data_IF_288247349837
#
_entry.id   IF_288247349837
#
_cell.length_a   1.000
_cell.length_b   1.000
_cell.length_c   1.000
_cell.angle_alpha   90.00
_cell.angle_beta   90.00
_cell.angle_gamma   90.00
#
_symmetry.space_group_name_H-M   'P 1'
#
loop_
_entity.id
_entity.type
_entity.pdbx_description
1 polymer ?
#
# COMPACT_ATOMS: atom_id res chain seq x y z
N UNK A 1 -35.30 -33.83 -19.30
CA UNK A 1 -35.26 -33.95 -20.52
C UNK A 1 -33.96 -33.20 -20.91
N UNK A 2 -32.64 -33.85 -20.60
CA UNK A 2 -31.52 -33.87 -21.24
C UNK A 2 -31.45 -33.04 -22.58
N UNK A 3 -30.81 -32.08 -22.43
CA UNK A 3 -30.74 -31.81 -24.30
C UNK A 3 -29.45 -31.56 -24.48
N UNK A 4 -28.71 -32.55 -25.25
CA UNK A 4 -27.25 -32.55 -25.79
C UNK A 4 -26.61 -31.32 -26.39
N UNK A 5 -26.57 -30.76 -25.63
CA UNK A 5 -25.75 -29.13 -25.74
C UNK A 5 -24.35 -29.57 -27.15
N UNK A 6 -24.20 -30.66 -27.79
CA UNK A 6 -22.99 -30.32 -28.90
C UNK A 6 -23.70 -31.29 -29.68
N UNK A 7 -24.58 -30.63 -30.32
CA UNK A 7 -24.93 -31.86 -31.39
C UNK A 7 -24.37 -30.97 -33.04
N UNK A 8 -23.79 -31.39 -33.70
CA UNK A 8 -22.89 -31.10 -35.02
C UNK A 8 -24.37 -30.32 -35.83
N UNK A 9 -25.69 -30.50 -35.97
CA UNK A 9 -26.42 -29.27 -36.45
C UNK A 9 -26.39 -28.05 -35.23
N UNK A 10 -26.29 -28.13 -34.29
CA UNK A 10 -25.99 -26.89 -33.52
C UNK A 10 -24.62 -26.47 -33.63
N UNK A 11 -23.67 -26.76 -33.68
CA UNK A 11 -22.08 -26.39 -34.54
C UNK A 11 -22.36 -26.16 -35.58
N UNK A 12 -22.76 -26.80 -36.48
CA UNK A 12 -23.06 -26.11 -37.49
C UNK A 12 -23.48 -24.81 -37.69
N UNK A 13 -24.31 -24.67 -37.15
CA UNK A 13 -25.68 -23.68 -37.06
C UNK A 13 -24.88 -22.49 -36.31
N UNK A 14 -23.52 -22.64 -35.08
CA UNK A 14 -22.70 -21.81 -34.53
C UNK A 14 -21.67 -21.58 -35.66
N UNK A 15 -20.99 -22.60 -36.67
CA UNK A 15 -20.15 -22.11 -37.27
C UNK A 15 -20.59 -21.30 -38.79
N UNK A 16 -21.48 -21.54 -39.12
CA UNK A 16 -22.29 -20.66 -40.18
C UNK A 16 -22.43 -19.32 -39.44
N UNK A 17 -22.65 -19.20 -37.73
CA UNK A 17 -22.79 -17.76 -37.12
C UNK A 17 -20.99 -17.41 -37.34
N UNK A 18 -20.41 -17.88 -37.25
CA UNK A 18 -18.99 -17.39 -36.80
C UNK A 18 -18.62 -16.00 -37.79
N UNK A 19 -19.43 -15.89 -38.98
CA UNK A 19 -19.37 -14.28 -39.77
C UNK A 19 -19.79 -13.27 -39.01
N UNK A 20 -19.20 -12.20 -38.93
CA UNK A 20 -19.61 -10.72 -38.88
C UNK A 20 -20.40 -10.26 -39.11
N UNK A 21 -22.07 -10.90 -38.95
CA UNK A 21 -23.15 -10.21 -39.75
C UNK A 21 -23.53 -8.78 -39.05
N UNK A 22 -23.96 -7.79 -40.04
CA UNK A 22 -24.45 -6.64 -39.65
C UNK A 22 -25.46 -6.97 -38.39
N UNK A 23 -24.90 -6.31 -37.39
CA UNK A 23 -25.57 -5.82 -35.83
C UNK A 23 -26.99 -5.74 -36.05
N UNK A 24 -27.53 -4.72 -37.19
CA UNK A 24 -28.82 -4.39 -37.22
C UNK A 24 -30.11 -5.69 -37.16
N UNK A 25 -29.88 -6.75 -36.86
CA UNK A 25 -30.73 -7.87 -36.76
C UNK A 25 -30.71 -8.75 -35.82
N UNK A 26 -29.98 -7.92 -34.29
CA UNK A 26 -29.70 -8.62 -33.12
C UNK A 26 -30.50 -7.88 -32.04
N UNK A 27 -31.42 -9.00 -31.19
CA UNK A 27 -32.04 -8.87 -30.40
C UNK A 27 -30.81 -8.95 -28.79
N UNK A 28 -30.99 -7.69 -28.01
CA UNK A 28 -30.44 -7.41 -26.31
C UNK A 28 -31.17 -8.75 -25.67
N UNK A 29 -32.23 -8.28 -25.54
CA UNK A 29 -33.41 -9.00 -24.56
C UNK A 29 -33.59 -10.51 -24.62
N UNK A 30 -32.78 -10.80 -25.94
CA UNK A 30 -32.90 -12.41 -26.01
C UNK A 30 -32.00 -13.16 -26.09
N UNK A 31 -30.50 -12.06 -26.60
CA UNK A 31 -29.22 -12.42 -26.98
C UNK A 31 -29.06 -13.00 -28.30
N UNK A 32 -30.11 -12.80 -29.23
CA UNK A 32 -30.25 -13.48 -30.59
C UNK A 32 -30.12 -12.53 -31.78
N UNK A 33 -28.70 -13.15 -32.08
CA UNK A 33 -28.35 -12.80 -33.04
C UNK A 33 -29.77 -13.23 -34.52
N UNK A 34 -30.30 -12.34 -35.26
CA UNK A 34 -31.00 -13.12 -35.98
C UNK A 34 -30.23 -12.80 -37.74
N UNK A 35 -30.74 -13.59 -38.78
CA UNK A 35 -29.90 -13.60 -40.26
C UNK A 35 -30.38 -12.68 -41.30
N UNK A 36 -31.94 -12.03 -41.03
CA UNK A 36 -32.20 -11.39 -42.24
C UNK A 36 -33.69 -10.25 -41.05
N UNK A 37 -34.06 -9.95 -41.93
CA UNK A 37 -35.31 -8.48 -41.37
C UNK A 37 -36.44 -9.95 -41.14
N UNK A 38 -36.72 -10.54 -42.00
CA UNK A 38 -38.28 -11.31 -41.97
C UNK A 38 -37.85 -12.24 -40.58
N UNK A 39 -36.33 -12.80 -39.91
CA UNK A 39 -36.30 -13.54 -39.59
C UNK A 39 -36.07 -12.99 -37.55
N UNK A 40 -35.68 -11.71 -38.04
CA UNK A 40 -36.24 -11.11 -36.34
C UNK A 40 -37.47 -10.17 -36.52
N UNK A 41 -38.29 -10.11 -37.37
CA UNK A 41 -40.09 -9.86 -37.45
C UNK A 41 -40.62 -11.31 -36.44
N UNK A 42 -39.99 -12.10 -37.24
CA UNK A 42 -40.46 -13.00 -36.32
C UNK A 42 -40.21 -13.84 -35.06
N UNK A 43 -38.63 -13.16 -34.69
CA UNK A 43 -38.10 -13.28 -33.49
C UNK A 43 -39.30 -12.25 -32.66
N UNK A 44 -39.58 -10.94 -32.85
CA UNK A 44 -39.92 -10.00 -32.22
C UNK A 44 -41.70 -10.27 -31.94
N UNK A 45 -42.20 -11.08 -32.69
CA UNK A 45 -43.53 -11.85 -32.45
C UNK A 45 -43.72 -13.25 -31.50
N UNK A 46 -42.28 -13.57 -31.41
CA UNK A 46 -42.72 -14.94 -31.00
C UNK A 46 -42.71 -14.93 -29.26
N UNK A 47 -43.30 -15.80 -28.88
CA UNK A 47 -43.78 -15.89 -27.42
C UNK A 47 -42.66 -15.89 -26.44
N UNK A 48 -41.45 -16.43 -26.86
CA UNK A 48 -40.03 -16.10 -25.87
C UNK A 48 -39.60 -14.69 -25.69
N UNK A 49 -39.83 -14.07 -26.91
CA UNK A 49 -39.58 -12.55 -27.03
C UNK A 49 -40.44 -11.59 -26.05
N UNK A 50 -41.73 -12.13 -26.30
CA UNK A 50 -43.42 -11.37 -25.49
C UNK A 50 -42.83 -11.77 -24.40
N UNK A 51 -42.57 -12.92 -23.64
CA UNK A 51 -42.43 -13.52 -22.32
C UNK A 51 -41.19 -12.40 -21.55
N UNK A 52 -39.79 -12.11 -22.29
CA UNK A 52 -38.57 -11.42 -21.38
C UNK A 52 -39.12 -10.35 -21.59
N UNK A 53 -40.42 -9.53 -22.89
CA UNK A 53 -40.63 -8.15 -22.89
C UNK A 53 -41.62 -8.02 -21.77
N UNK A 54 -42.41 -8.86 -21.36
CA UNK A 54 -43.24 -8.40 -20.02
C UNK A 54 -42.28 -8.93 -18.39
N UNK A 55 -41.48 -9.58 -18.75
CA UNK A 55 -40.39 -9.72 -17.37
C UNK A 55 -39.66 -8.29 -17.14
N UNK A 56 -38.93 -7.58 -18.16
CA UNK A 56 -38.19 -6.50 -18.21
C UNK A 56 -39.25 -5.20 -18.51
N UNK A 57 -40.87 -5.14 -18.49
CA UNK A 57 -41.86 -4.36 -18.30
C UNK A 57 -42.21 -4.55 -16.83
N UNK A 58 -41.65 -5.49 -15.82
CA UNK A 58 -42.22 -5.54 -14.29
C UNK A 58 -40.86 -4.57 -13.67
N UNK A 59 -39.47 -5.06 -14.17
CA UNK A 59 -38.48 -4.24 -13.71
C UNK A 59 -37.45 -3.39 -14.52
N UNK A 60 -37.97 -2.32 -15.21
CA UNK A 60 -37.03 -2.05 -16.28
C UNK A 60 -35.93 -1.69 -15.65
N UNK A 61 -35.37 -0.92 -14.67
CA UNK A 61 -34.34 -0.37 -14.28
C UNK A 61 -33.39 -1.38 -13.95
N UNK A 62 -33.80 -2.85 -12.77
CA UNK A 62 -32.86 -3.24 -12.20
C UNK A 62 -32.23 -4.19 -13.83
N UNK A 63 -32.84 -4.73 -15.16
CA UNK A 63 -32.40 -5.22 -16.52
C UNK A 63 -31.28 -4.15 -16.85
N UNK A 64 -31.06 -2.56 -17.19
CA UNK A 64 -30.35 -1.83 -17.39
C UNK A 64 -29.45 -1.62 -16.48
N UNK A 65 -29.61 -1.40 -15.09
CA UNK A 65 -28.54 -1.89 -14.47
C UNK A 65 -27.51 -3.44 -14.77
N UNK A 66 -28.19 -4.48 -14.74
CA UNK A 66 -27.31 -5.38 -14.94
C UNK A 66 -26.50 -5.02 -16.13
N UNK A 67 -27.02 -4.84 -16.86
CA UNK A 67 -26.90 -4.28 -18.74
C UNK A 67 -25.39 -3.74 -18.16
N UNK A 68 -25.41 -2.43 -17.96
CA UNK A 68 -24.26 -1.45 -17.43
C UNK A 68 -23.36 -2.20 -16.50
N UNK A 69 -23.78 -2.71 -15.80
CA UNK A 69 -22.75 -3.37 -14.81
C UNK A 69 -21.66 -4.22 -15.73
N UNK A 70 -22.37 -5.32 -16.39
CA UNK A 70 -21.71 -6.00 -17.63
C UNK A 70 -20.99 -5.19 -19.00
N UNK A 71 -21.72 -4.17 -19.10
CA UNK A 71 -21.10 -3.78 -20.33
C UNK A 71 -19.71 -2.75 -19.50
N UNK A 72 -19.94 -1.89 -17.90
CA UNK A 72 -18.56 -1.59 -18.16
C UNK A 72 -17.31 -2.90 -17.45
N UNK A 73 -17.56 -3.78 -17.00
CA UNK A 73 -16.61 -4.92 -16.79
C UNK A 73 -16.30 -5.50 -17.98
N UNK A 74 -17.16 -5.71 -19.04
CA UNK A 74 -16.64 -5.87 -20.16
C UNK A 74 -15.58 -5.04 -21.33
N UNK A 75 -16.01 -3.70 -20.85
CA UNK A 75 -15.10 -2.69 -21.36
C UNK A 75 -13.80 -2.70 -20.69
N UNK A 76 -13.70 -3.03 -19.52
CA UNK A 76 -12.31 -2.52 -18.25
C UNK A 76 -11.59 -4.31 -18.74
N UNK A 77 -12.22 -5.05 -18.85
CA UNK A 77 -11.60 -6.23 -19.38
C UNK A 77 -10.65 -6.27 -20.35
N UNK A 78 -11.28 -5.74 -21.21
CA UNK A 78 -10.52 -5.54 -22.52
C UNK A 78 -9.40 -4.55 -22.41
N UNK A 79 -9.32 -3.65 -21.41
CA UNK A 79 -8.15 -2.44 -21.09
C UNK A 79 -7.83 -3.53 -20.31
N UNK A 80 -7.89 -4.11 -19.40
CA UNK A 80 -6.76 -5.38 -18.75
C UNK A 80 -5.88 -6.11 -19.89
N UNK A 81 -6.98 -6.72 -20.50
CA UNK A 81 -5.95 -7.56 -21.17
C UNK A 81 -4.98 -6.93 -22.62
N UNK A 82 -5.50 -5.96 -22.99
CA UNK A 82 -4.62 -5.49 -23.58
C UNK A 82 -3.93 -4.10 -23.80
N UNK A 83 -4.55 -3.66 -22.63
CA UNK A 83 -3.85 -1.79 -22.44
C UNK A 83 -3.90 -1.73 -20.97
N UNK A 84 -3.28 -2.72 -20.47
CA UNK A 84 -2.83 -2.45 -18.70
C UNK A 84 -2.48 -1.29 -18.09
N UNK A 85 -1.26 -0.84 -18.69
CA UNK A 85 -0.67 0.39 -18.11
C UNK A 85 -0.79 1.37 -19.56
N UNK A 86 -1.43 1.31 -20.17
CA UNK A 86 -1.23 2.53 -21.55
C UNK A 86 -2.26 3.62 -21.77
N UNK A 87 -1.71 4.16 -21.76
CA UNK A 87 -2.81 5.27 -22.32
C UNK A 87 -3.55 5.43 -23.57
N UNK A 88 -4.81 4.82 -23.40
CA UNK A 88 -5.51 4.81 -24.97
C UNK A 88 -6.86 5.49 -25.22
N UNK A 89 -6.99 5.62 -26.41
CA UNK A 89 -8.28 6.36 -27.00
C UNK A 89 -9.45 5.43 -26.67
N UNK A 90 -10.47 5.89 -26.22
CA UNK A 90 -11.79 5.58 -25.73
C UNK A 90 -12.21 4.64 -26.42
N UNK A 91 -12.53 5.27 -27.83
CA UNK A 91 -13.25 5.10 -29.41
C UNK A 91 -12.86 3.52 -29.93
N UNK A 92 -10.79 3.50 -29.50
CA UNK A 92 -10.26 2.44 -29.82
C UNK A 92 -10.77 1.20 -29.07
N UNK A 93 -10.64 1.28 -27.61
CA UNK A 93 -10.92 0.47 -26.71
C UNK A 93 -12.79 -0.20 -26.70
N UNK A 94 -13.38 0.83 -27.21
CA UNK A 94 -14.84 0.75 -27.69
C UNK A 94 -15.10 -0.02 -29.00
N UNK A 95 -14.10 -0.10 -30.03
CA UNK A 95 -14.30 -0.58 -31.13
C UNK A 95 -13.47 -2.12 -30.84
N UNK A 96 -12.45 -2.00 -29.61
CA UNK A 96 -12.11 -3.71 -29.48
C UNK A 96 -13.26 -4.08 -28.70
N UNK A 97 -13.72 -3.81 -27.86
CA UNK A 97 -15.14 -4.47 -27.08
C UNK A 97 -15.48 -5.02 -27.94
N UNK A 98 -16.86 -3.74 -28.95
CA UNK A 98 -17.56 -4.41 -30.03
C UNK A 98 -17.55 -5.08 -31.21
N UNK A 99 -15.76 -5.93 -31.10
CA UNK A 99 -15.92 -6.96 -32.36
C UNK A 99 -15.60 -8.21 -31.18
N UNK A 100 -16.26 -8.50 -30.22
CA UNK A 100 -16.88 -9.37 -29.86
C UNK A 100 -18.16 -9.61 -30.04
N UNK A 101 -18.57 -11.00 -30.61
CA UNK A 101 -20.00 -11.02 -30.99
C UNK A 101 -21.51 -10.77 -29.76
N UNK A 102 -21.18 -11.39 -28.39
CA UNK A 102 -21.86 -11.19 -27.64
C UNK A 102 -21.44 -10.09 -26.64
N UNK A 103 -21.31 -8.88 -27.25
CA UNK A 103 -21.16 -7.73 -26.39
C UNK A 103 -22.81 -7.31 -25.57
N UNK A 104 -22.48 -6.29 -24.90
CA UNK A 104 -23.62 -5.62 -24.53
C UNK A 104 -23.86 -4.28 -25.01
N UNK A 105 -24.56 -4.20 -26.65
CA UNK A 105 -24.62 -2.63 -27.13
C UNK A 105 -24.77 -1.60 -25.74
N UNK A 106 -24.04 -0.16 -26.24
CA UNK A 106 -24.09 0.96 -25.51
C UNK A 106 -25.65 1.36 -24.92
N UNK A 107 -26.46 1.43 -26.73
CA UNK A 107 -27.56 2.05 -26.13
C UNK A 107 -28.80 1.05 -25.37
N UNK A 108 -28.25 -0.11 -24.85
CA UNK A 108 -28.95 -1.15 -23.83
C UNK A 108 -28.65 -0.46 -22.17
N UNK A 109 -27.70 0.39 -22.25
CA UNK A 109 -26.91 0.89 -20.86
C UNK A 109 -27.83 2.04 -20.38
N UNK A 110 -27.21 2.97 -19.20
CA UNK A 110 -27.57 4.02 -19.12
C UNK A 110 -27.15 5.13 -19.94
N UNK A 111 -25.84 4.93 -20.45
CA UNK A 111 -25.25 5.85 -21.64
C UNK A 111 -25.49 5.73 -22.85
N UNK A 112 -26.23 6.82 -23.13
CA UNK A 112 -25.93 6.70 -24.50
C UNK A 112 -25.23 7.40 -25.40
N UNK A 113 -23.81 7.49 -24.59
CA UNK A 113 -23.12 8.39 -25.97
C UNK A 113 -21.62 7.97 -25.18
N UNK A 114 -20.45 7.23 -25.74
CA UNK A 114 -19.29 7.30 -25.09
C UNK A 114 -18.75 7.95 -24.53
N UNK A 115 -18.90 9.03 -24.60
CA UNK A 115 -18.67 10.46 -23.78
C UNK A 115 -19.09 10.24 -22.40
N UNK A 116 -20.33 10.39 -22.34
CA UNK A 116 -20.64 9.97 -21.20
C UNK A 116 -20.51 9.12 -20.14
N UNK A 117 -20.34 7.63 -20.99
CA UNK A 117 -19.72 6.30 -20.36
C UNK A 117 -18.17 7.09 -19.77
N UNK A 118 -17.63 7.78 -20.56
CA UNK A 118 -16.51 7.55 -20.00
C UNK A 118 -16.29 8.65 -18.90
N UNK A 119 -16.94 10.04 -18.99
CA UNK A 119 -17.15 10.75 -17.61
C UNK A 119 -17.75 9.99 -16.27
N UNK A 120 -18.47 8.70 -16.65
CA UNK A 120 -18.75 8.07 -15.34
C UNK A 120 -17.48 7.09 -14.94
N UNK A 121 -17.20 6.86 -15.72
CA UNK A 121 -15.50 5.84 -15.56
C UNK A 121 -14.55 6.99 -14.72
N UNK A 122 -14.61 8.50 -14.87
CA UNK A 122 -13.70 9.00 -14.49
C UNK A 122 -14.61 9.78 -12.77
N UNK A 123 -16.15 9.09 -12.53
CA UNK A 123 -16.67 9.48 -11.27
C UNK A 123 -16.27 8.40 -10.77
N UNK A 124 -16.36 7.58 -10.88
CA UNK A 124 -16.54 6.06 -10.06
C UNK A 124 -15.01 5.86 -9.74
N UNK A 125 -13.87 7.01 -10.30
CA UNK A 125 -12.53 6.40 -10.30
C UNK A 125 -11.91 5.03 -10.27
N UNK A 126 -12.41 4.16 -11.41
CA UNK A 126 -12.00 3.39 -12.31
C UNK A 126 -10.84 3.20 -13.25
N UNK A 127 -11.24 4.62 -13.78
CA UNK A 127 -9.87 4.90 -14.74
C UNK A 127 -9.78 6.30 -14.45
N UNK A 128 -8.34 6.95 -15.10
CA UNK A 128 -8.02 8.27 -15.23
C UNK A 128 -8.20 8.79 -16.78
N UNK A 129 -9.15 9.22 -16.78
CA UNK A 129 -10.12 10.13 -17.78
C UNK A 129 -9.30 11.37 -18.47
N UNK A 130 -8.69 11.49 -19.48
CA UNK A 130 -7.89 12.80 -19.80
C UNK A 130 -8.27 13.09 -21.31
N UNK A 131 -8.89 14.48 -21.39
CA UNK A 131 -9.88 15.11 -22.56
C UNK A 131 -8.17 15.68 -23.26
N UNK A 132 -8.14 15.35 -24.59
CA UNK A 132 -7.14 16.13 -25.71
C UNK A 132 -7.73 16.75 -26.63
N UNK A 133 -7.37 17.50 -27.43
CA UNK A 133 -7.54 17.79 -28.84
C UNK A 133 -8.01 16.53 -29.42
N UNK A 134 -7.05 15.37 -30.07
CA UNK A 134 -7.72 14.18 -30.61
C UNK A 134 -9.13 13.09 -29.98
N UNK A 135 -9.08 13.61 -29.05
CA UNK A 135 -9.89 12.78 -28.02
C UNK A 135 -10.12 12.50 -26.58
N UNK A 136 -10.91 11.68 -26.23
CA UNK A 136 -10.74 10.83 -24.41
C UNK A 136 -9.98 10.03 -24.60
N UNK A 137 -8.75 10.06 -24.14
CA UNK A 137 -8.00 9.24 -23.08
C UNK A 137 -8.38 8.35 -21.86
N UNK A 138 -8.65 7.28 -21.87
CA UNK A 138 -8.65 6.41 -20.58
C UNK A 138 -7.15 5.54 -20.43
N UNK A 139 -6.72 5.42 -19.11
CA UNK A 139 -6.09 5.08 -18.39
C UNK A 139 -6.23 4.06 -17.25
N UNK A 140 -6.40 2.82 -17.39
CA UNK A 140 -6.54 2.08 -15.63
C UNK A 140 -6.19 2.26 -14.41
N UNK A 141 -6.69 2.50 -13.54
CA UNK A 141 -5.99 2.57 -12.19
C UNK A 141 -6.41 1.32 -11.60
N UNK A 142 -5.37 0.40 -12.04
CA UNK A 142 -4.84 -0.26 -11.21
C UNK A 142 -4.97 -0.79 -9.74
N UNK A 143 -5.79 -1.32 -9.26
CA UNK A 143 -5.48 -1.73 -7.88
C UNK A 143 -4.66 -3.46 -7.97
N UNK A 144 -3.41 -2.91 -7.67
CA UNK A 144 -2.94 -4.34 -7.33
C UNK A 144 -3.69 -5.23 -6.66
N UNK A 145 -4.25 -6.43 -7.10
CA UNK A 145 -4.19 -7.55 -6.59
C UNK A 145 -3.68 -8.00 -5.34
N UNK A 146 -2.10 -7.71 -5.30
CA UNK A 146 -1.18 -7.94 -4.57
C UNK A 146 -1.38 -6.91 -2.94
N UNK A 147 -1.47 -5.56 -3.47
CA UNK A 147 -1.41 -4.76 -2.24
C UNK A 147 -3.01 -4.91 -1.41
N UNK A 148 -4.14 -5.53 -2.56
CA UNK A 148 -5.41 -5.56 -1.62
C UNK A 148 -5.45 -6.79 -0.48
N UNK A 149 -4.63 -7.45 -1.10
CA UNK A 149 -4.62 -9.22 -0.25
C UNK A 149 -3.30 -8.61 1.29
N UNK A 150 -2.21 -7.55 1.13
CA UNK A 150 -1.18 -7.52 1.53
C UNK A 150 -2.19 -6.36 2.85
N UNK A 151 -2.97 -5.66 2.42
CA UNK A 151 -3.73 -4.56 3.12
C UNK A 151 -5.02 -5.49 4.01
N UNK A 152 -5.61 -6.59 3.75
CA UNK A 152 -6.39 -7.50 3.58
C UNK A 152 -5.57 -8.75 5.06
N UNK A 153 -4.25 -9.06 4.94
CA UNK A 153 -3.16 -9.57 5.82
C UNK A 153 -3.31 -8.47 6.91
N UNK A 154 -2.86 -7.20 6.48
CA UNK A 154 -2.60 -5.70 7.81
C UNK A 154 -3.58 -6.14 8.75
N UNK A 155 -5.20 -6.01 7.62
CA UNK A 155 -6.15 -5.32 8.76
C UNK A 155 -6.59 -6.92 9.22
N UNK A 156 -6.50 -8.11 9.15
CA UNK A 156 -6.19 -9.34 9.83
C UNK A 156 -5.46 -9.45 11.05
N UNK A 157 -4.04 -8.68 10.77
CA UNK A 157 -2.82 -9.14 11.44
C UNK A 157 -3.37 -7.79 12.77
N UNK A 158 -3.87 -6.40 12.56
CA UNK A 158 -4.40 -5.34 13.27
C UNK A 158 -5.20 -5.85 14.12
N UNK A 159 -6.36 -6.15 13.69
CA UNK A 159 -7.59 -7.25 14.50
C UNK A 159 -7.04 -7.89 15.51
N UNK A 160 -6.02 -8.72 15.28
CA UNK A 160 -5.44 -9.72 15.62
C UNK A 160 -4.55 -9.00 17.20
N UNK A 161 -3.90 -8.30 16.74
CA UNK A 161 -3.03 -7.24 17.52
C UNK A 161 -4.11 -6.70 18.46
N UNK A 162 -4.86 -5.88 18.24
CA UNK A 162 -5.86 -5.24 18.72
C UNK A 162 -6.71 -6.09 20.17
N UNK A 163 -7.07 -7.45 19.85
CA UNK A 163 -7.73 -8.79 20.46
C UNK A 163 -6.77 -8.91 21.85
N UNK A 164 -5.14 -9.22 21.26
CA UNK A 164 -4.40 -9.70 21.98
C UNK A 164 -4.39 -8.70 23.39
N UNK A 165 -3.95 -7.31 22.63
CA UNK A 165 -3.88 -5.95 23.61
C UNK A 165 -4.82 -5.63 24.45
N UNK A 166 -6.40 -6.38 24.31
CA UNK A 166 -7.12 -6.33 24.98
C UNK A 166 -7.43 -7.09 25.96
N UNK A 167 -6.86 -8.62 26.20
CA UNK A 167 -6.09 -9.23 26.63
C UNK A 167 -5.19 -9.31 28.12
N UNK A 168 -4.08 -8.51 27.44
CA UNK A 168 -3.07 -7.73 27.80
C UNK A 168 -3.43 -6.74 29.14
N UNK A 169 -3.76 -5.79 28.45
CA UNK A 169 -4.83 -4.28 29.19
C UNK A 169 -5.29 -5.12 30.55
N UNK A 170 -6.26 -6.30 30.28
CA UNK A 170 -7.24 -7.08 31.45
C UNK A 170 -5.98 -7.94 32.52
N UNK A 171 -5.16 -8.32 31.89
CA UNK A 171 -4.39 -9.09 32.50
C UNK A 171 -3.33 -8.40 33.29
N UNK A 172 -2.88 -7.20 33.12
CA UNK A 172 -2.24 -6.44 33.80
C UNK A 172 -3.03 -5.37 34.51
N UNK A 173 -4.55 -5.23 34.82
CA UNK A 173 -5.01 -4.36 35.22
C UNK A 173 -5.29 -5.19 36.95
N UNK A 174 -5.64 -6.30 36.70
CA UNK A 174 -5.46 -7.90 37.63
C UNK A 174 -4.15 -7.76 38.49
N UNK A 175 -3.21 -7.41 37.95
CA UNK A 175 -1.87 -7.43 38.69
C UNK A 175 -1.65 -6.33 39.42
N UNK A 176 -2.37 -5.02 38.72
CA UNK A 176 -2.03 -4.16 39.44
C UNK A 176 -3.18 -4.16 40.96
N UNK A 177 -4.06 -4.20 40.46
CA UNK A 177 -5.46 -4.75 41.66
C UNK A 177 -4.53 -6.29 42.71
N UNK A 178 -4.54 -6.70 42.30
CA UNK A 178 -3.70 -7.60 43.32
C UNK A 178 -2.40 -6.93 44.29
N UNK A 179 -1.40 -6.46 43.49
CA UNK A 179 -0.69 -5.37 43.68
C UNK A 179 -1.18 -4.41 45.12
N UNK A 180 -2.01 -3.39 44.64
CA UNK A 180 -2.68 -3.02 45.12
C UNK A 180 -3.41 -3.47 46.77
N UNK A 181 -4.04 -4.07 46.75
CA UNK A 181 -4.58 -4.96 47.30
C UNK A 181 -3.27 -5.26 48.59
N UNK A 182 -2.36 -6.27 48.18
CA UNK A 182 -1.01 -6.42 49.01
C UNK A 182 -0.54 -5.16 49.39
N UNK A 183 -0.42 -4.16 49.02
CA UNK A 183 0.06 -2.86 49.51
C UNK A 183 -0.69 -2.07 50.53
N UNK A 184 -2.63 -2.47 50.76
CA UNK A 184 -3.16 -2.20 51.65
C UNK A 184 -3.31 -2.70 52.72
N UNK A 185 -2.91 -4.45 52.21
CA UNK A 185 -2.36 -5.32 53.45
C UNK A 185 -1.41 -5.11 54.08
N UNK A 186 -0.16 -4.77 53.36
CA UNK A 186 1.05 -4.19 54.11
C UNK A 186 0.89 -2.54 54.43
N UNK A 187 0.17 -2.07 53.78
CA UNK A 187 -0.22 -0.74 55.02
C UNK A 187 -0.97 -0.55 55.94
N UNK A 188 -2.05 -2.07 56.46
CA UNK A 188 -2.89 -2.24 57.39
C UNK A 188 -2.15 -2.78 58.35
N UNK A 189 -0.76 -3.71 57.89
CA UNK A 189 -0.06 -4.28 58.70
C UNK A 189 0.56 -3.74 59.49
N UNK A 190 1.36 -2.73 59.11
CA UNK A 190 2.40 -1.45 59.54
C UNK A 190 1.17 -0.51 60.08
N UNK A 191 0.23 -0.05 59.97
CA UNK A 191 -0.81 0.20 61.05
C UNK A 191 -0.87 -0.39 61.99
N UNK A 192 -1.45 -1.59 61.81
CA UNK A 192 -1.42 -2.31 63.04
C UNK A 192 0.12 -2.56 63.96
N UNK A 193 0.94 -2.55 63.45
CA UNK A 193 2.21 -2.85 64.06
C UNK A 193 2.66 -1.48 65.03
N UNK A 194 2.02 -0.24 65.03
CA UNK A 194 2.65 0.82 65.21
C UNK A 194 1.58 1.14 67.13
N UNK A 195 2.02 0.12 68.14
CA UNK A 195 1.50 0.10 69.04
C UNK A 195 3.07 -0.28 70.30
N UNK A 196 3.26 1.06 70.18
CA UNK A 196 4.97 0.82 71.11
C UNK A 196 4.76 0.36 72.74
N UNK A 197 5.39 -0.71 73.38
CA UNK A 197 5.71 -1.54 74.39
C UNK A 197 6.57 -0.43 74.73
N UNK A 198 5.88 0.52 75.51
CA UNK A 198 7.04 0.91 76.78
C UNK A 198 7.71 -0.18 77.58
N UNK A 199 8.70 -0.58 77.69
CA UNK A 199 9.19 -0.98 78.90
C UNK A 199 9.68 0.08 80.07
N UNK A 200 8.84 -0.57 80.59
CA UNK A 200 9.05 0.11 82.59
C UNK A 200 10.78 -0.44 83.05
N UNK A 201 11.41 0.75 83.94
CA UNK A 201 12.47 0.44 84.77
C UNK A 201 12.63 -0.80 85.91
N UNK A 202 12.32 -2.03 85.16
CA UNK A 202 12.93 -2.94 86.28
C UNK A 202 12.89 -4.44 85.47
N UNK A 203 13.86 -4.96 85.15
CA UNK A 203 14.49 -6.16 84.61
C UNK A 203 15.28 -6.47 83.85
N UNK A 204 16.11 -7.71 84.67
CA UNK A 204 17.61 -7.92 83.98
C UNK A 204 18.00 -8.03 83.00
N UNK A 205 19.27 -8.41 82.24
CA UNK A 205 19.73 -8.84 81.28
C UNK A 205 19.43 -10.17 80.22
N UNK A 206 19.24 -9.85 78.98
CA UNK A 206 18.37 -10.61 78.37
C UNK A 206 19.11 -11.65 77.56
N UNK A 207 19.33 -13.39 78.03
CA UNK A 207 20.58 -14.42 77.39
C UNK A 207 20.09 -15.14 76.88
N UNK A 208 20.81 -14.96 75.16
CA UNK A 208 20.54 -15.40 73.83
C UNK A 208 21.43 -16.70 73.72
N UNK A 209 20.60 -17.81 74.04
CA UNK A 209 21.18 -19.39 73.98
C UNK A 209 20.92 -20.14 72.21
N UNK A 210 22.48 -19.42 71.81
CA UNK A 210 22.39 -19.54 70.17
C UNK A 210 23.20 -21.31 70.14
N UNK A 211 22.32 -22.34 69.99
CA UNK A 211 22.69 -23.52 69.92
C UNK A 211 23.28 -24.20 68.11
N UNK A 212 24.35 -24.19 68.38
CA UNK A 212 24.98 -24.82 66.67
C UNK A 212 24.82 -26.43 66.95
N UNK A 213 24.36 -26.73 66.09
CA UNK A 213 24.46 -28.49 65.43
C UNK A 213 23.55 -28.65 65.00
N UNK A 214 23.27 -29.75 64.02
CA UNK A 214 24.26 -30.51 63.19
C UNK A 214 23.78 -31.25 61.80
N UNK A 215 23.70 -30.56 60.28
CA UNK A 215 23.59 -31.62 59.12
C UNK A 215 22.33 -32.12 59.41
N UNK A 216 21.80 -32.30 58.16
CA UNK A 216 21.70 -32.69 56.85
C UNK A 216 22.21 -34.46 56.28
N UNK A 217 20.99 -34.98 55.76
CA UNK A 217 20.28 -36.15 55.24
C UNK A 217 20.83 -37.66 55.51
N UNK A 218 20.65 -38.53 54.55
CA UNK A 218 19.02 -39.38 54.89
C UNK A 218 19.18 -40.59 54.56
N UNK A 219 18.08 -41.63 54.78
CA UNK A 219 17.84 -42.54 54.17
C UNK A 219 16.80 -43.52 54.67
N UNK A 220 15.80 -43.81 53.59
CA UNK A 220 14.06 -44.45 53.80
C UNK A 220 14.66 -46.11 54.31
N UNK A 221 13.68 -46.00 55.11
CA UNK A 221 13.14 -47.49 55.16
C UNK A 221 13.34 -48.63 54.46
N UNK A 222 13.35 -49.95 54.18
CA UNK A 222 13.75 -51.25 53.67
C UNK A 222 11.93 -51.70 53.43
N UNK A 223 12.20 -52.32 51.99
CA UNK A 223 11.53 -54.14 52.28
C UNK A 223 9.83 -53.75 52.26
N UNK A 224 9.58 -54.62 50.83
CA UNK A 224 8.65 -55.50 50.84
C UNK A 224 8.36 -55.83 49.14
N UNK A 225 8.96 -57.77 49.04
CA UNK A 225 8.38 -58.50 47.58
C UNK A 225 7.22 -58.29 47.10
N UNK A 226 6.27 -58.32 45.73
CA UNK A 226 6.71 -59.50 44.95
C UNK A 226 6.26 -58.97 43.83
N UNK A 227 7.03 -59.93 42.48
CA UNK A 227 5.96 -59.78 41.34
C UNK A 227 5.79 -61.15 40.80
N UNK A 228 4.85 -61.05 39.70
CA UNK A 228 5.14 -61.11 38.66
C UNK A 228 4.09 -61.10 37.05
N UNK A 229 4.16 -60.92 36.28
CA UNK A 229 3.50 -61.43 34.97
C UNK A 229 3.12 -60.09 33.53
N UNK A 230 3.72 -60.95 32.28
CA UNK A 230 3.21 -59.76 31.27
C UNK A 230 2.00 -60.93 30.58
N UNK A 231 1.40 -60.16 29.49
CA UNK A 231 1.22 -60.50 27.67
C UNK A 231 0.02 -59.31 27.45
N UNK A 232 0.91 -59.21 26.10
CA UNK A 232 -0.07 -59.32 24.59
C UNK A 232 -1.42 -57.88 24.19
N UNK A 233 -0.20 -56.78 23.90
CA UNK A 233 -0.67 -56.77 22.32
C UNK A 233 -1.76 -55.96 21.98
N UNK A 234 -1.68 -55.18 20.74
CA UNK A 234 -2.82 -54.43 19.89
C UNK A 234 -3.78 -53.56 20.38
N UNK A 235 -3.25 -52.32 19.28
CA UNK A 235 -4.27 -51.53 18.40
C UNK A 235 -5.20 -50.65 19.21
N UNK A 236 -5.11 -49.27 18.18
CA UNK A 236 -6.27 -48.46 17.73
C UNK A 236 -6.20 -46.99 18.59
N UNK A 237 -6.11 -45.57 17.54
CA UNK A 237 -7.03 -44.75 17.35
C UNK A 237 -7.24 -44.11 18.48
N UNK A 238 -7.09 -42.47 18.67
CA UNK A 238 -7.87 -41.58 19.22
C UNK A 238 -7.27 -40.36 20.09
N UNK A 239 -6.77 -39.37 20.28
CA UNK A 239 -6.73 -38.60 20.91
C UNK A 239 -8.25 -37.59 21.52
N UNK A 240 -8.55 -37.26 22.14
CA UNK A 240 -8.10 -36.54 23.47
C UNK A 240 -8.63 -36.65 24.64
N UNK A 241 -7.63 -36.19 25.96
CA UNK A 241 -8.82 -35.92 27.21
C UNK A 241 -7.87 -35.70 28.26
N UNK A 242 -7.97 -34.31 28.65
CA UNK A 242 -7.46 -34.07 29.97
C UNK A 242 -7.45 -34.67 31.39
N UNK A 243 -6.14 -34.11 31.80
CA UNK A 243 -6.11 -34.62 33.49
C UNK A 243 -4.68 -34.09 34.24
N UNK A 244 -4.41 -33.03 34.78
CA UNK A 244 -3.07 -32.69 34.85
C UNK A 244 -2.49 -33.51 36.46
N UNK A 245 -1.24 -32.94 36.47
CA UNK A 245 -0.16 -33.03 37.62
C UNK A 245 0.88 -33.18 37.04
N UNK A 246 1.80 -32.12 37.33
CA UNK A 246 2.98 -31.95 37.19
C UNK A 246 4.10 -32.47 37.69
N UNK A 247 5.69 -32.71 37.03
CA UNK A 247 6.25 -32.87 37.33
C UNK A 247 7.75 -32.36 36.61
N UNK A 248 8.36 -31.22 37.09
CA UNK A 248 9.26 -30.34 36.23
C UNK A 248 10.28 -31.00 36.51
N UNK A 249 10.70 -31.16 35.16
CA UNK A 249 12.09 -31.94 34.97
C UNK A 249 12.82 -30.74 35.01
N UNK A 250 13.86 -30.72 35.98
CA UNK A 250 14.77 -29.58 36.33
C UNK A 250 15.42 -29.75 35.09
N UNK A 251 15.52 -28.62 34.75
CA UNK A 251 16.58 -28.30 33.56
C UNK A 251 17.83 -27.93 33.65
N UNK A 252 18.44 -28.71 32.73
CA UNK A 252 20.34 -29.10 32.72
C UNK A 252 20.71 -28.11 32.11
N UNK A 253 22.08 -27.95 33.24
CA UNK A 253 22.58 -26.39 32.60
C UNK A 253 23.13 -26.08 31.45
N UNK A 254 22.49 -27.48 30.10
CA UNK A 254 23.21 -27.17 29.27
C UNK A 254 21.84 -26.34 28.10
N UNK A 255 20.36 -26.97 28.68
CA UNK A 255 19.65 -25.93 27.69
C UNK A 255 19.07 -24.47 28.55
N UNK A 256 19.66 -23.89 29.26
CA UNK A 256 19.86 -22.75 30.11
C UNK A 256 20.69 -22.34 28.92
N UNK A 257 22.13 -22.60 28.70
CA UNK A 257 22.76 -22.43 27.96
C UNK A 257 22.10 -22.28 26.48
N UNK A 258 21.73 -22.93 25.95
CA UNK A 258 20.75 -22.95 24.47
C UNK A 258 19.77 -21.67 24.46
N UNK A 259 19.19 -21.92 25.64
CA UNK A 259 18.10 -20.72 25.76
C UNK A 259 18.57 -19.34 25.56
N UNK A 260 19.71 -18.94 26.04
CA UNK A 260 20.59 -17.59 26.43
C UNK A 260 20.88 -17.13 24.68
N UNK A 261 21.24 -18.24 24.17
CA UNK A 261 22.11 -18.31 22.79
C UNK A 261 20.99 -17.97 21.66
N UNK A 262 19.85 -18.79 21.75
CA UNK A 262 18.69 -18.64 21.15
C UNK A 262 17.95 -17.32 21.89
N UNK A 263 18.01 -16.54 22.70
CA UNK A 263 17.87 -15.34 22.94
C UNK A 263 18.28 -14.55 22.42
N UNK A 264 19.40 -14.42 22.99
CA UNK A 264 21.00 -13.34 21.93
C UNK A 264 20.69 -13.29 20.66
N UNK A 265 20.19 -14.40 19.61
CA UNK A 265 19.98 -14.41 18.33
C UNK A 265 19.15 -13.95 17.66
N UNK A 266 17.54 -13.72 18.63
CA UNK A 266 16.59 -13.10 18.09
C UNK A 266 16.97 -11.93 18.68
N UNK A 267 17.58 -11.22 19.79
CA UNK A 267 17.64 -9.90 20.11
C UNK A 267 18.46 -9.42 19.10
N UNK A 268 20.06 -9.82 18.30
CA UNK A 268 20.83 -9.66 17.58
C UNK A 268 19.69 -9.71 16.34
N UNK A 269 19.26 -10.25 15.52
CA UNK A 269 17.92 -10.15 14.15
C UNK A 269 16.95 -9.10 14.56
N UNK A 270 16.45 -8.96 15.71
CA UNK A 270 15.23 -7.78 15.96
C UNK A 270 16.87 -6.39 16.31
N UNK A 271 17.29 -6.10 16.11
CA UNK A 271 18.56 -5.40 15.91
C UNK A 271 18.40 -4.66 14.52
N UNK A 272 18.52 -5.66 14.02
CA UNK A 272 18.96 -5.66 12.64
C UNK A 272 18.19 -5.50 12.08
N UNK A 273 16.73 -5.75 12.30
CA UNK A 273 15.47 -5.51 11.36
C UNK A 273 15.33 -4.34 11.75
N UNK A 274 15.22 -3.24 12.98
CA UNK A 274 15.28 -2.92 13.42
C UNK A 274 16.05 -1.44 12.58
N UNK A 275 16.98 -1.76 12.55
CA UNK A 275 18.17 -1.17 11.95
C UNK A 275 18.14 -0.95 10.40
N UNK A 276 17.44 -1.95 9.43
CA UNK A 276 17.17 -2.04 8.37
C UNK A 276 15.58 -1.04 8.32
N UNK A 277 14.74 -1.13 9.00
CA UNK A 277 13.72 -0.26 9.29
C UNK A 277 14.42 1.34 9.48
N UNK A 278 15.10 1.60 10.33
CA UNK A 278 15.17 2.92 10.50
C UNK A 278 16.40 3.50 9.53
N UNK A 279 16.49 2.67 8.60
CA UNK A 279 17.69 2.89 7.26
C UNK A 279 16.42 3.04 6.42
N UNK A 280 15.59 2.41 5.58
CA UNK A 280 14.61 2.46 5.05
C UNK A 280 13.97 3.50 5.62
N UNK A 281 13.03 3.78 6.95
CA UNK A 281 12.97 5.19 6.67
C UNK A 281 13.99 6.73 6.85
N UNK A 282 14.67 6.27 7.51
CA UNK A 282 15.46 7.57 6.16
C UNK A 282 15.96 7.82 5.03
N UNK A 283 16.10 6.72 4.38
CA UNK A 283 15.70 6.72 3.03
C UNK A 283 14.28 6.97 2.72
N UNK A 284 13.67 7.22 3.33
CA UNK A 284 11.97 7.32 2.77
C UNK A 284 11.68 8.33 3.09
N UNK A 285 12.20 8.90 4.10
CA UNK A 285 12.01 10.70 5.17
C UNK A 285 13.20 11.13 3.99
N UNK A 286 14.58 10.73 3.46
CA UNK A 286 14.91 11.76 2.70
C UNK A 286 14.43 11.88 1.42
N UNK A 287 13.52 10.84 0.79
CA UNK A 287 12.83 10.82 -0.33
C UNK A 287 11.27 11.58 -0.23
N UNK A 288 10.97 11.40 0.86
CA UNK A 288 9.89 12.78 1.18
C UNK A 288 10.25 14.24 1.23
N UNK A 289 11.49 14.14 1.69
CA UNK A 289 12.52 15.03 1.68
C UNK A 289 12.53 15.94 0.06
N UNK A 290 12.92 15.57 -0.73
CA UNK A 290 13.22 15.47 -2.13
C UNK A 290 11.62 15.90 -2.61
N UNK A 291 10.38 15.09 -2.10
CA UNK A 291 9.19 15.38 -2.68
C UNK A 291 8.66 16.41 -2.04
N UNK A 292 9.46 17.49 -0.98
CA UNK A 292 8.63 18.52 -0.35
C UNK A 292 9.10 19.53 -0.86
N UNK A 293 9.34 19.35 -1.60
CA UNK A 293 9.76 21.08 -2.47
C UNK A 293 10.81 22.28 -1.47
N UNK A 294 12.06 22.46 -2.24
CA UNK A 294 12.62 23.08 -2.83
C UNK A 294 14.33 22.90 -3.67
N UNK A 295 13.63 22.93 -4.90
CA UNK A 295 14.93 22.59 -5.91
C UNK A 295 15.56 24.24 -5.85
N UNK A 296 15.32 24.98 -4.89
CA UNK A 296 15.62 26.50 -4.85
C UNK A 296 16.51 26.56 -4.16
N UNK A 297 17.70 26.98 -4.25
CA UNK A 297 19.18 26.81 -3.40
C UNK A 297 19.75 28.26 -3.35
N UNK A 298 20.93 28.80 -3.01
CA UNK A 298 21.24 30.21 -3.02
C UNK A 298 22.57 30.27 -3.95
N UNK A 299 22.52 31.13 -5.03
CA UNK A 299 23.57 31.09 -5.73
C UNK A 299 22.93 30.56 -6.72
N UNK A 300 21.90 30.17 -7.54
CA UNK A 300 21.63 29.81 -8.97
C UNK A 300 20.74 31.06 -9.68
N UNK A 301 20.68 30.89 -10.41
CA UNK A 301 20.29 32.03 -11.51
C UNK A 301 19.14 31.70 -12.10
N UNK A 302 17.90 32.16 -11.75
CA UNK A 302 16.75 31.45 -12.60
C UNK A 302 16.02 32.92 -13.23
N UNK A 303 14.87 32.19 -13.87
CA UNK A 303 13.94 33.60 -14.82
C UNK A 303 12.92 33.45 -13.61
N UNK A 304 12.52 34.57 -13.57
CA UNK A 304 11.29 34.95 -12.48
C UNK A 304 9.84 34.92 -14.04
N UNK A 305 8.78 33.88 -13.65
CA UNK A 305 7.60 33.97 -14.36
C UNK A 305 6.54 34.51 -13.82
N UNK A 306 6.62 34.78 -12.27
CA UNK A 306 5.53 35.24 -11.87
C UNK A 306 4.57 36.38 -12.42
N UNK A 307 3.22 36.06 -12.85
CA UNK A 307 2.76 36.85 -13.82
C UNK A 307 2.02 38.65 -12.97
N UNK A 308 2.33 38.60 -11.59
CA UNK A 308 1.90 39.53 -10.92
C UNK A 308 3.12 40.78 -10.98
N UNK A 309 4.26 40.63 -11.38
CA UNK A 309 5.38 40.86 -11.51
C UNK A 309 5.71 41.70 -12.46
N UNK A 310 4.19 41.57 -13.31
CA UNK A 310 4.41 41.86 -15.19
C UNK A 310 4.22 43.20 -15.07
N UNK A 311 3.36 44.07 -14.18
CA UNK A 311 3.61 45.39 -14.37
C UNK A 311 4.41 46.64 -13.55
N UNK A 312 5.44 45.40 -13.09
CA UNK A 312 7.19 46.12 -12.23
C UNK A 312 7.78 45.55 -13.31
N UNK A 313 7.69 45.10 -14.57
CA UNK A 313 8.47 45.01 -15.53
C UNK A 313 9.81 44.05 -15.44
N UNK A 314 9.20 43.14 -14.36
CA UNK A 314 10.31 42.16 -13.49
C UNK A 314 10.14 40.48 -14.47
N UNK A 315 9.15 40.62 -14.98
CA UNK A 315 8.48 39.19 -15.81
C UNK A 315 9.49 38.87 -16.85
N UNK A 316 9.93 37.39 -16.65
CA UNK A 316 11.01 37.05 -17.63
C UNK A 316 12.53 37.02 -17.48
N UNK A 317 12.36 38.40 -16.59
CA UNK A 317 14.31 38.53 -16.29
C UNK A 317 15.02 37.56 -15.61
N UNK A 318 16.28 38.22 -15.51
CA UNK A 318 16.83 36.95 -14.53
C UNK A 318 17.09 37.23 -13.76
N UNK A 319 17.61 36.12 -12.26
CA UNK A 319 17.96 36.61 -11.07
C UNK A 319 18.86 35.83 -10.55
N UNK A 320 19.32 36.35 -9.32
CA UNK A 320 20.12 35.36 -8.77
C UNK A 320 19.49 35.69 -7.14
N UNK A 321 19.46 34.10 -7.03
CA UNK A 321 18.61 33.79 -5.34
C UNK A 321 19.92 34.19 -4.22
N UNK A 322 19.55 34.91 -3.57
CA UNK A 322 19.98 35.24 -2.34
C UNK A 322 19.78 34.43 -1.28
N UNK A 323 18.64 34.35 -0.65
CA UNK A 323 18.33 33.54 0.46
C UNK A 323 17.00 33.12 0.17
N UNK A 324 16.78 31.93 1.00
CA UNK A 324 15.41 30.80 0.77
C UNK A 324 14.80 30.85 2.31
N UNK A 325 13.79 30.98 1.95
CA UNK A 325 13.05 30.92 3.22
C UNK A 325 11.92 30.07 2.84
N UNK A 326 11.91 28.87 3.65
CA UNK A 326 10.70 27.59 3.17
C UNK A 326 10.61 27.22 1.22
N UNK A 327 9.75 27.61 1.24
CA UNK A 327 9.61 27.45 -0.25
C UNK A 327 9.46 29.32 -0.91
N UNK A 328 9.93 29.66 -0.75
CA UNK A 328 10.03 31.97 -1.24
C UNK A 328 11.12 31.74 -1.14
N UNK A 329 12.01 32.51 -2.12
CA UNK A 329 13.27 32.75 -2.50
C UNK A 329 13.44 34.08 -2.31
N UNK A 330 14.70 35.04 -2.02
CA UNK A 330 14.73 36.49 -2.21
C UNK A 330 15.33 36.27 -3.49
N UNK A 331 15.34 37.06 -4.60
CA UNK A 331 15.99 37.05 -6.14
C UNK A 331 16.25 38.27 -6.09
N UNK A 332 17.76 38.82 -6.85
CA UNK A 332 18.04 40.01 -6.82
C UNK A 332 18.51 39.97 -8.41
N UNK A 333 17.55 40.29 -9.15
CA UNK A 333 17.27 40.62 -10.59
C UNK A 333 18.91 41.28 -11.17
N UNK A 334 19.47 40.51 -12.30
CA UNK A 334 20.74 41.17 -12.48
C UNK A 334 20.52 42.38 -13.19
N UNK A 335 19.64 42.45 -14.20
CA UNK A 335 19.31 44.12 -14.73
C UNK A 335 19.00 44.95 -13.86
N UNK A 336 17.95 44.81 -13.20
CA UNK A 336 17.60 45.91 -12.16
C UNK A 336 18.65 46.68 -11.12
N UNK A 337 18.82 45.33 -10.64
CA UNK A 337 19.21 45.44 -8.78
C UNK A 337 18.11 45.38 -7.84
N UNK A 338 16.35 45.01 -8.23
CA UNK A 338 15.62 44.68 -7.44
C UNK A 338 15.60 43.53 -7.00
N UNK A 339 15.20 43.47 -5.73
CA UNK A 339 15.29 42.16 -4.61
C UNK A 339 13.50 42.01 -4.54
N UNK A 340 13.55 40.73 -5.18
CA UNK A 340 11.91 40.17 -5.19
C UNK A 340 11.91 39.21 -4.66
N UNK A 341 10.93 38.96 -3.81
CA UNK A 341 10.59 37.39 -3.07
C UNK A 341 9.18 36.74 -3.84
N UNK A 342 9.78 35.42 -4.70
CA UNK A 342 8.66 34.69 -5.30
C UNK A 342 8.69 33.08 -4.87
N UNK A 343 7.64 32.53 -4.73
CA UNK A 343 7.56 31.07 -4.47
C UNK A 343 8.31 30.42 -5.95
N UNK A 344 9.07 29.35 -5.72
CA UNK A 344 9.85 28.69 -6.26
C UNK A 344 8.79 27.92 -7.38
N UNK A 345 7.54 27.81 -7.42
CA UNK A 345 6.91 27.69 -8.32
C UNK A 345 6.96 28.33 -9.63
N UNK A 346 7.16 29.62 -9.37
CA UNK A 346 7.00 30.71 -10.05
C UNK A 346 8.25 31.49 -10.44
N UNK A 347 9.65 30.23 -10.48
CA UNK A 347 10.13 30.05 -11.12
C UNK A 347 10.92 29.09 -12.08
N UNK A 348 11.58 29.59 -13.05
CA UNK A 348 12.45 28.74 -14.26
C UNK A 348 13.76 28.54 -13.80
N UNK A 349 14.36 27.12 -13.60
CA UNK A 349 15.57 27.16 -14.05
C UNK A 349 16.35 27.67 -15.65
N UNK A 350 17.59 28.09 -15.20
CA UNK A 350 18.19 28.71 -16.56
C UNK A 350 19.49 28.00 -16.89
N UNK A 351 19.53 27.55 -18.62
CA UNK A 351 20.76 26.26 -18.82
C UNK A 351 22.17 27.51 -19.45
N UNK A 352 22.62 27.51 -18.87
CA UNK A 352 23.75 28.27 -19.27
C UNK A 352 24.39 27.94 -20.88
N UNK A 353 25.06 28.56 -21.54
CA UNK A 353 25.78 28.01 -22.92
C UNK A 353 26.72 26.65 -22.21
N UNK A 354 26.91 25.72 -23.79
CA UNK A 354 28.06 24.97 -23.17
C UNK A 354 29.49 25.40 -22.91
N UNK A 355 29.94 24.85 -21.77
CA UNK A 355 31.26 25.18 -21.52
C UNK A 355 30.68 25.89 -19.74
N UNK A 356 29.37 26.22 -19.25
CA UNK A 356 29.24 26.99 -18.61
C UNK A 356 28.73 26.00 -17.23
N UNK A 357 29.03 26.87 -16.27
CA UNK A 357 29.01 25.76 -14.60
C UNK A 357 27.53 25.73 -14.00
N UNK A 358 26.74 24.42 -13.57
CA UNK A 358 25.62 24.15 -13.19
C UNK A 358 25.87 23.45 -12.32
N UNK A 359 24.77 23.55 -11.32
CA UNK A 359 24.47 22.99 -10.08
C UNK A 359 23.47 21.60 -10.23
N UNK A 360 23.14 20.57 -9.74
CA UNK A 360 22.12 19.53 -10.02
C UNK A 360 21.87 19.59 -8.83
N UNK A 361 20.51 19.50 -9.05
CA UNK A 361 19.00 20.03 -7.98
C UNK A 361 18.18 18.36 -8.27
N UNK A 362 18.54 17.45 -8.83
CA UNK A 362 17.86 16.07 -8.33
C UNK A 362 18.50 15.21 -9.30
N UNK A 363 18.17 13.78 -8.21
CA UNK A 363 18.74 12.71 -8.71
C UNK A 363 20.06 12.49 -7.38
N UNK A 364 20.81 11.32 -7.85
CA UNK A 364 22.16 11.17 -6.51
C UNK A 364 23.31 11.79 -6.66
N UNK A 365 22.95 12.93 -7.51
CA UNK A 365 24.45 13.94 -7.66
C UNK A 365 24.04 15.35 -7.41
N UNK A 366 22.60 15.23 -6.52
CA UNK A 366 21.95 16.42 -5.87
C UNK A 366 23.37 17.53 -5.03
N UNK A 367 23.22 18.73 -5.17
CA UNK A 367 24.14 19.71 -4.75
C UNK A 367 25.31 19.18 -5.41
N UNK A 368 25.66 18.80 -6.22
CA UNK A 368 27.49 19.05 -6.75
C UNK A 368 27.31 20.22 -8.08
N UNK A 369 28.29 20.83 -7.97
CA UNK A 369 28.29 21.32 -9.33
C UNK A 369 29.26 20.97 -10.07
N UNK A 370 28.84 21.26 -11.56
CA UNK A 370 29.71 19.97 -12.61
C UNK A 370 29.39 21.51 -13.90
N UNK A 371 29.93 21.09 -15.03
CA UNK A 371 30.04 21.64 -16.19
C UNK A 371 29.39 21.23 -17.29
N UNK A 372 28.64 22.25 -17.69
CA UNK A 372 27.47 21.70 -18.86
C UNK A 372 28.81 21.66 -20.85
N UNK A 373 28.30 20.40 -20.77
CA UNK A 373 29.30 20.08 -22.06
C UNK A 373 28.19 20.39 -23.42
N UNK A 374 27.31 19.54 -23.21
CA UNK A 374 26.12 19.67 -24.74
C UNK A 374 24.95 19.77 -23.99
N UNK A 375 24.25 20.42 -25.38
CA UNK A 375 22.83 20.36 -24.79
C UNK A 375 21.95 19.80 -26.41
N UNK A 376 20.81 19.21 -25.51
CA UNK A 376 19.89 18.51 -26.70
C UNK A 376 18.70 18.87 -26.73
N UNK A 377 18.44 19.92 -27.11
CA UNK A 377 16.72 20.43 -27.28
C UNK A 377 15.57 19.30 -28.34
N UNK A 378 15.96 18.35 -28.83
CA UNK A 378 14.93 17.54 -28.99
C UNK A 378 14.31 16.60 -27.65
N UNK A 379 15.26 16.73 -26.67
CA UNK A 379 15.29 15.32 -25.70
C UNK A 379 14.54 16.57 -24.62
N UNK A 380 15.04 17.94 -24.30
CA UNK A 380 15.46 18.60 -23.28
C UNK A 380 16.16 18.02 -22.28
N UNK A 381 17.38 18.28 -22.78
CA UNK A 381 18.20 16.88 -22.25
C UNK A 381 19.69 17.40 -22.24
N UNK A 382 20.37 17.85 -21.04
CA UNK A 382 22.11 18.28 -21.09
C UNK A 382 22.74 17.67 -20.48
N UNK A 383 24.09 17.13 -21.34
CA UNK A 383 24.91 16.21 -20.45
C UNK A 383 26.39 17.68 -20.11
N UNK A 384 25.93 16.80 -18.33
CA UNK A 384 26.90 17.69 -17.59
C UNK A 384 27.90 16.61 -16.94
N UNK A 385 29.12 17.53 -16.78
CA UNK A 385 30.35 16.51 -16.53
C UNK A 385 30.43 17.05 -14.32
N UNK A 386 30.27 16.10 -13.99
CA UNK A 386 30.25 16.39 -12.59
C UNK A 386 31.94 15.68 -11.80
N UNK A 387 32.63 16.31 -11.81
CA UNK A 387 33.70 16.02 -11.07
C UNK A 387 34.04 15.52 -9.38
N UNK A 388 34.26 14.05 -8.82
CA UNK A 388 34.13 13.35 -8.02
C UNK A 388 34.96 11.84 -8.21
N UNK A 389 34.19 10.95 -7.96
CA UNK A 389 35.18 9.63 -6.94
C UNK A 389 34.87 8.65 -8.68
N UNK A 390 34.36 9.21 -9.38
CA UNK A 390 34.13 8.12 -10.65
C UNK A 390 33.86 9.33 -12.16
N UNK A 391 34.26 10.26 -11.70
CA UNK A 391 34.58 11.40 -13.24
C UNK A 391 33.29 11.19 -14.46
N UNK A 392 32.03 11.10 -14.30
CA UNK A 392 30.77 10.28 -15.03
C UNK A 392 30.32 11.54 -15.72
N UNK A 393 30.35 11.64 -16.50
CA UNK A 393 29.55 12.43 -17.58
C UNK A 393 28.02 11.77 -17.61
N UNK A 394 27.10 12.76 -17.52
CA UNK A 394 25.83 12.14 -17.20
C UNK A 394 24.52 13.26 -18.01
N UNK A 395 23.61 12.36 -18.49
CA UNK A 395 22.72 12.93 -19.28
C UNK A 395 21.33 13.54 -18.15
N UNK A 396 21.24 15.03 -17.85
CA UNK A 396 20.20 15.31 -16.77
C UNK A 396 19.01 16.16 -17.94
N UNK A 397 17.78 15.95 -17.44
CA UNK A 397 16.66 17.10 -17.73
C UNK A 397 17.13 18.31 -17.33
N UNK A 398 16.33 19.63 -18.30
CA UNK A 398 16.60 20.92 -18.19
C UNK A 398 16.41 21.20 -16.35
N UNK A 399 15.21 20.25 -15.66
CA UNK A 399 14.48 20.88 -14.72
C UNK A 399 15.56 20.35 -13.46
N UNK A 400 16.71 19.30 -14.26
CA UNK A 400 17.40 18.68 -12.68
C UNK A 400 18.45 19.74 -12.38
N UNK A 401 18.97 20.63 -13.68
CA UNK A 401 20.02 21.65 -13.14
C UNK A 401 20.05 22.91 -13.71
N UNK A 402 20.48 23.68 -13.64
CA UNK A 402 20.34 25.10 -12.72
C UNK A 402 21.99 25.42 -12.93
N UNK A 403 22.17 27.07 -13.65
CA UNK A 403 23.08 28.09 -13.70
C UNK A 403 23.61 28.48 -12.59
N UNK A 404 24.53 27.93 -11.97
CA UNK A 404 25.11 28.78 -10.89
C UNK A 404 26.06 30.24 -10.85
N UNK A 405 26.06 30.99 -10.13
CA UNK A 405 27.13 32.35 -9.93
C UNK A 405 27.62 31.84 -8.98
N UNK A 406 28.91 30.87 -9.11
CA UNK A 406 30.12 30.63 -8.40
C UNK A 406 31.18 31.75 -8.25
N UNK A 407 30.87 32.78 -7.17
CA UNK A 407 31.53 33.57 -6.22
C UNK A 407 32.21 32.41 -5.45
#
# INVERSE_FOLDING_TARGET
MGKDLSGPKQLAKQMKAKGLQKLRWYCQLCEKQCRDENGFKCHQTSEGHKRMMMLFGQNPDKVIDDYSKQFVEGYLDVIRQRHCNSRVEANKVYQEYIADRHHVHMNSTHWLTLTDFVAHLGREGLCKVEETEKGFFVTLIQEDPFKKLQDEKRIRIARAEERDAELEQRALEEQIRKAHEAAQDDAAAKRAEATDLQRGEDEGPIQFGVAVGRTVRPGLAGAAKAAPAAIAAEDDSGAPGSGAAGRGRKRTALDDIMEAERKKKREMKEAEEAARRDAEAARAAAARAVAAGSWLEVGLVVKILAKSLKEHGLYKKKGEVLSVKGKTGEIEVLDSGDVVRVDYRELETVIPSPGGRVRVLAGPLRGRTGELLDIDTARFQARVRVPGDGGGEHWMEYEHICKTTTK
#
